data_IF_522770957414
#
_entry.id   IF_522770957414
#
_cell.length_a   1.000
_cell.length_b   1.000
_cell.length_c   1.000
_cell.angle_alpha   90.00
_cell.angle_beta   90.00
_cell.angle_gamma   90.00
#
_symmetry.space_group_name_H-M   'P 1'
#
loop_
_entity.id
_entity.type
_entity.pdbx_description
1 polymer ?
#
# COMPACT_ATOMS: atom_id res chain seq x y z
N UNK A 1 4.35 7.40 17.71
CA UNK A 1 3.59 7.26 18.54
C UNK A 1 4.29 6.23 19.92
N UNK A 2 4.40 6.78 20.87
CA UNK A 2 4.58 5.70 22.28
C UNK A 2 3.76 4.15 21.97
N UNK A 3 2.90 4.07 21.06
CA UNK A 3 2.49 2.46 20.73
C UNK A 3 2.48 1.82 19.81
N UNK A 4 3.67 2.22 19.52
CA UNK A 4 3.98 1.42 18.08
C UNK A 4 5.42 0.09 18.39
N UNK A 5 4.67 -0.56 17.73
CA UNK A 5 5.34 -2.61 18.30
C UNK A 5 6.14 -3.07 17.27
N UNK A 6 7.61 -3.30 17.24
CA UNK A 6 8.24 -3.48 16.23
C UNK A 6 8.57 -5.03 16.15
N UNK A 7 7.37 -6.24 15.12
CA UNK A 7 7.66 -7.23 15.11
C UNK A 7 7.99 -8.03 13.93
N UNK A 8 8.87 -7.01 13.46
CA UNK A 8 10.28 -7.67 12.13
C UNK A 8 10.58 -8.59 12.48
N UNK A 9 10.50 -9.51 11.87
CA UNK A 9 11.68 -10.85 11.85
C UNK A 9 11.08 -12.63 12.70
N UNK A 10 9.50 -11.57 13.39
CA UNK A 10 9.21 -12.04 14.95
C UNK A 10 8.05 -13.25 14.31
N UNK A 11 7.45 -13.11 13.11
CA UNK A 11 6.20 -13.64 12.80
C UNK A 11 6.69 -14.47 11.18
N UNK A 12 5.92 -15.33 11.31
CA UNK A 12 5.37 -16.41 9.78
C UNK A 12 4.36 -15.82 9.17
N UNK A 13 3.89 -16.54 8.07
CA UNK A 13 3.32 -16.69 7.60
C UNK A 13 1.61 -16.53 7.49
N UNK A 14 1.28 -17.27 8.92
CA UNK A 14 -0.01 -17.68 9.26
C UNK A 14 -0.35 -16.77 10.41
N UNK A 15 0.85 -16.12 11.67
CA UNK A 15 1.24 -15.11 12.31
C UNK A 15 0.49 -13.79 11.77
N UNK A 16 1.06 -13.52 10.23
CA UNK A 16 0.88 -11.97 10.21
C UNK A 16 -0.12 -12.18 9.73
N UNK A 17 -1.09 -13.24 8.90
CA UNK A 17 -2.47 -13.63 8.13
C UNK A 17 -3.51 -13.40 9.54
N UNK A 18 -3.06 -14.03 11.06
CA UNK A 18 -3.88 -13.11 11.80
C UNK A 18 -4.36 -11.83 12.51
N UNK A 19 -2.73 -11.87 12.65
CA UNK A 19 -2.61 -10.21 13.07
C UNK A 19 -3.52 -9.31 11.73
N UNK A 20 -3.42 -9.64 10.60
CA UNK A 20 -4.18 -8.96 10.34
C UNK A 20 -5.21 -8.83 10.16
N UNK A 21 -6.18 -9.97 10.23
CA UNK A 21 -7.82 -10.33 10.37
C UNK A 21 -8.21 -9.54 11.95
N UNK A 22 -7.10 -8.73 13.31
CA UNK A 22 -7.60 -8.25 14.01
C UNK A 22 -7.27 -6.76 13.53
N UNK A 23 -6.85 -6.34 12.59
CA UNK A 23 -6.17 -5.10 12.27
C UNK A 23 -7.29 -4.24 11.98
N UNK A 24 -7.35 -2.88 12.56
CA UNK A 24 -8.71 -2.39 11.52
C UNK A 24 -8.11 -2.06 10.60
N UNK A 25 -7.04 -2.05 9.73
CA UNK A 25 -6.44 -1.58 8.32
C UNK A 25 -5.40 -1.73 7.92
N UNK A 26 -4.90 -1.81 7.24
CA UNK A 26 -3.22 -2.37 6.33
C UNK A 26 -2.88 -1.22 5.77
N UNK A 27 -1.38 -0.47 5.98
CA UNK A 27 -1.20 0.64 6.06
C UNK A 27 0.32 0.55 5.35
N UNK A 28 0.95 0.47 3.86
CA UNK A 28 1.51 0.12 3.42
C UNK A 28 2.20 0.28 1.75
N UNK A 29 3.01 -0.28 1.22
CA UNK A 29 3.66 -0.46 0.32
C UNK A 29 3.14 -2.22 -0.23
N UNK A 30 3.09 -1.78 -2.20
CA UNK A 30 2.08 -2.67 -2.75
C UNK A 30 3.33 -4.09 -2.69
N UNK A 31 3.16 -5.06 -1.48
CA UNK A 31 3.84 -5.90 -1.67
C UNK A 31 2.89 -7.15 -1.04
N UNK A 32 3.44 -8.32 -0.87
CA UNK A 32 2.82 -9.38 -0.84
C UNK A 32 1.84 -9.60 0.85
N UNK A 33 2.14 -8.92 1.63
CA UNK A 33 1.41 -8.44 3.15
C UNK A 33 0.17 -8.04 2.45
N UNK A 34 0.19 -6.78 1.30
CA UNK A 34 -0.61 -6.34 1.14
C UNK A 34 -1.50 -7.24 0.29
N UNK A 35 -1.53 -8.15 -0.46
CA UNK A 35 -2.01 -8.99 -1.03
C UNK A 35 -2.99 -9.64 0.33
N UNK A 36 -2.40 -10.42 1.11
CA UNK A 36 -2.23 -11.08 2.31
C UNK A 36 -3.64 -10.04 3.14
N UNK A 37 -3.47 -8.74 3.55
CA UNK A 37 -4.10 -8.08 3.62
C UNK A 37 -5.93 -8.31 3.35
N UNK A 38 -5.80 -7.90 1.80
CA UNK A 38 -6.88 -8.43 1.03
C UNK A 38 -7.37 -9.58 1.11
N UNK A 39 -7.04 -11.00 0.86
CA UNK A 39 -7.43 -11.75 0.85
C UNK A 39 -7.96 -12.28 2.58
N UNK A 40 -8.13 -11.07 3.25
CA UNK A 40 -8.60 -11.52 5.01
C UNK A 40 -9.29 -10.42 5.24
N UNK A 41 -9.40 -9.70 4.13
CA UNK A 41 -10.77 -9.05 4.46
C UNK A 41 -10.39 -7.62 4.83
N UNK A 42 -8.74 -7.27 5.41
CA UNK A 42 -8.57 -6.18 6.37
C UNK A 42 -8.19 -5.00 5.25
N UNK A 43 -9.17 -4.06 5.53
CA UNK A 43 -9.33 -2.95 4.77
C UNK A 43 -7.89 -2.30 4.32
N UNK A 44 -7.15 -1.85 3.24
CA UNK A 44 -5.95 -1.65 2.82
C UNK A 44 -5.78 -0.17 2.23
N UNK A 45 -4.86 0.45 2.61
CA UNK A 45 -4.42 1.52 1.54
C UNK A 45 -3.01 1.05 1.30
N UNK A 46 -2.40 1.32 0.03
CA UNK A 46 -0.98 0.91 -0.67
C UNK A 46 -0.47 1.76 -1.12
N UNK A 47 0.78 2.47 -0.80
CA UNK A 47 1.16 3.22 -1.57
C UNK A 47 1.95 2.43 -3.37
N UNK A 48 1.39 2.50 -4.28
CA UNK A 48 1.74 1.86 -5.64
C UNK A 48 2.63 2.80 -6.30
N UNK A 49 3.69 2.44 -7.14
CA UNK A 49 4.54 3.13 -7.49
C UNK A 49 4.54 2.81 -8.74
N UNK A 50 5.38 2.36 -9.45
CA UNK A 50 5.93 2.17 -10.96
C UNK A 50 5.38 0.31 -11.39
N UNK A 51 4.39 0.26 -12.34
CA UNK A 51 4.49 -0.79 -12.80
C UNK A 51 2.61 -2.01 -11.48
N UNK A 52 3.30 -1.67 -10.50
CA UNK A 52 1.96 -2.33 -9.46
C UNK A 52 0.28 -1.87 -9.87
N UNK A 53 0.21 -0.30 -10.30
CA UNK A 53 -1.36 0.00 -10.54
C UNK A 53 -1.90 -0.39 -11.30
N UNK A 54 -3.06 -0.97 -11.34
CA UNK A 54 -4.12 -1.45 -12.11
C UNK A 54 -4.33 -2.98 -12.57
N UNK A 55 -2.50 -3.71 -12.52
CA UNK A 55 -2.37 -4.44 -12.99
C UNK A 55 -2.47 -5.61 -11.22
N UNK A 56 -2.07 -5.42 -10.29
CA UNK A 56 -1.71 -6.21 -8.99
C UNK A 56 -2.82 -5.47 -8.05
N UNK A 57 -3.16 -4.16 -7.54
CA UNK A 57 -3.37 -3.59 -7.19
C UNK A 57 -3.92 -2.20 -7.40
N UNK A 58 -5.39 -1.51 -7.05
CA UNK A 58 -6.49 -2.05 -6.24
C UNK A 58 -7.31 -2.90 -6.95
N UNK A 59 -7.75 -3.80 -6.06
CA UNK A 59 -8.86 -5.15 -6.34
C UNK A 59 -9.91 -4.89 -5.00
N UNK A 60 -11.18 -6.04 -5.90
CA UNK A 60 -11.78 -6.35 -4.67
C UNK A 60 -12.65 -5.15 -4.21
N UNK A 61 -12.92 -4.78 -3.01
CA UNK A 61 -13.91 -3.45 -2.73
C UNK A 61 -13.23 -2.44 -2.45
N UNK A 62 -13.70 -1.10 -3.33
CA UNK A 62 -13.23 0.06 -3.75
C UNK A 62 -13.03 1.03 -2.67
N UNK A 63 -14.27 0.73 -1.98
CA UNK A 63 -14.22 1.38 -0.53
C UNK A 63 -12.97 0.96 0.60
N UNK A 64 -12.99 0.23 0.36
CA UNK A 64 -11.83 -0.48 1.52
C UNK A 64 -10.52 -0.85 0.99
N UNK A 65 -10.29 -1.06 -0.38
CA UNK A 65 -8.60 -1.09 -0.92
C UNK A 65 -8.55 -0.17 -1.46
N UNK A 66 -7.48 1.05 -1.18
CA UNK A 66 -7.32 2.06 -1.67
C UNK A 66 -5.92 2.15 -2.40
N UNK A 67 -5.87 2.53 -3.44
CA UNK A 67 -4.37 2.88 -3.97
C UNK A 67 -4.06 4.34 -3.82
N UNK A 68 -2.80 4.42 -3.42
CA UNK A 68 -1.98 5.89 -3.19
C UNK A 68 -0.77 5.87 -4.56
N UNK A 69 -1.14 7.00 -5.01
CA UNK A 69 -0.03 6.60 -6.23
C UNK A 69 -0.06 8.46 -7.30
N UNK A 70 0.50 8.31 -7.87
CA UNK A 70 1.32 9.27 -8.71
C UNK A 70 -0.22 10.02 -9.38
N UNK A 71 -1.12 11.02 -9.34
CA UNK A 71 -1.85 11.02 -10.01
C UNK A 71 -2.09 12.30 -11.56
N UNK A 72 -0.54 12.57 -11.35
CA UNK A 72 -0.03 13.34 -12.56
C UNK A 72 0.49 12.58 -13.64
N UNK A 73 0.18 10.90 -13.52
CA UNK A 73 1.01 9.70 -14.28
C UNK A 73 -0.71 9.19 -15.13
N UNK A 74 -0.51 8.90 -16.70
CA UNK A 74 -1.37 8.34 -17.46
C UNK A 74 -1.68 6.89 -16.27
N UNK A 75 -3.01 6.51 -15.80
CA UNK A 75 -2.89 4.92 -15.77
C UNK A 75 -2.70 3.84 -16.75
N UNK A 76 -1.68 3.34 -16.09
CA UNK A 76 -1.48 2.14 -17.05
C UNK A 76 -0.08 2.42 -17.99
N UNK A 77 0.58 4.00 -17.54
CA UNK A 77 1.34 4.21 -18.46
C UNK A 77 2.75 3.21 -17.70
N UNK A 78 3.78 2.84 -18.87
CA UNK A 78 4.17 1.72 -18.66
C UNK A 78 5.53 2.20 -18.43
N UNK A 79 5.90 1.79 -17.02
CA UNK A 79 6.86 2.81 -16.01
C UNK A 79 7.60 1.67 -15.48
N UNK A 80 7.87 0.82 -16.12
CA UNK A 80 8.25 -0.74 -15.88
C UNK A 80 9.92 -0.53 -16.31
N UNK A 81 10.04 0.48 -17.46
CA UNK A 81 11.40 0.75 -17.84
C UNK A 81 12.16 1.89 -17.14
N UNK A 82 11.26 2.61 -16.47
CA UNK A 82 12.11 3.79 -15.46
C UNK A 82 12.61 3.23 -14.25
N UNK A 83 12.28 2.17 -13.85
CA UNK A 83 12.60 1.62 -12.43
C UNK A 83 14.16 0.94 -12.89
N UNK A 84 14.34 0.61 -14.02
CA UNK A 84 15.47 0.22 -14.01
C UNK A 84 16.66 1.15 -14.16
N UNK A 85 16.79 2.32 -14.53
CA UNK A 85 17.64 3.49 -14.50
C UNK A 85 17.93 4.21 -13.03
N UNK A 86 17.13 3.77 -11.86
CA UNK A 86 17.37 4.06 -10.53
C UNK A 86 18.47 3.38 -10.33
N UNK A 87 19.41 4.72 -9.41
CA UNK A 87 20.81 4.12 -8.61
C UNK A 87 20.39 4.11 -7.63
N UNK A 88 21.62 3.19 -6.50
CA UNK A 88 21.24 2.67 -5.62
C UNK A 88 20.71 3.75 -4.42
N UNK A 89 19.75 3.85 -3.54
CA UNK A 89 19.45 4.82 -2.90
C UNK A 89 18.16 5.65 -3.13
N UNK A 90 17.96 5.77 -4.67
CA UNK A 90 17.89 6.59 -5.53
C UNK A 90 15.55 6.12 -5.35
N UNK A 91 15.15 7.24 -5.20
CA UNK A 91 13.75 6.79 -4.93
C UNK A 91 13.07 7.27 -6.60
N UNK A 92 12.20 5.88 -6.98
CA UNK A 92 11.14 6.30 -7.84
C UNK A 92 10.45 7.52 -8.03
N UNK A 93 10.97 8.51 -9.07
CA UNK A 93 10.02 9.56 -9.02
C UNK A 93 7.82 9.42 -9.03
N UNK A 94 7.59 8.47 -9.46
CA UNK A 94 6.32 7.66 -9.16
C UNK A 94 6.26 7.75 -7.18
N UNK A 95 6.97 7.75 -6.52
CA UNK A 95 6.66 7.07 -5.55
C UNK A 95 6.99 9.08 -4.48
N UNK A 96 8.10 9.45 -5.41
CA UNK A 96 8.55 10.75 -4.63
C UNK A 96 7.51 12.04 -4.87
N UNK A 97 6.73 11.60 -6.22
CA UNK A 97 5.51 12.73 -6.46
C UNK A 97 4.51 12.48 -5.07
N UNK A 98 4.25 11.42 -4.94
CA UNK A 98 3.12 11.32 -3.80
C UNK A 98 3.44 12.28 -2.45
N UNK A 99 2.86 13.12 -2.04
CA UNK A 99 2.56 13.81 -0.97
C UNK A 99 1.87 13.01 0.48
N UNK A 100 2.51 13.23 1.26
CA UNK A 100 2.26 12.81 2.71
C UNK A 100 0.74 13.42 3.08
N UNK A 101 0.09 14.29 2.86
CA UNK A 101 -0.93 14.63 2.51
C UNK A 101 -2.01 13.88 1.89
N UNK A 102 -1.90 13.22 0.90
CA UNK A 102 -2.37 11.87 -0.09
C UNK A 102 -2.47 10.76 0.97
N UNK A 103 -1.62 9.99 1.91
CA UNK A 103 -1.55 9.06 2.73
C UNK A 103 -2.53 9.12 3.44
N UNK A 104 -2.32 10.16 3.87
CA UNK A 104 -3.37 10.95 5.06
C UNK A 104 -5.46 11.08 5.01
N UNK A 105 -5.11 11.49 3.92
CA UNK A 105 -6.55 11.31 3.58
C UNK A 105 -6.77 10.25 2.65
N UNK A 106 -6.36 9.21 2.67
CA UNK A 106 -6.67 7.69 2.18
C UNK A 106 -6.72 7.00 3.63
N UNK A 107 -6.05 7.12 4.71
CA UNK A 107 -5.83 6.70 5.75
C UNK A 107 -7.43 7.17 6.49
N UNK A 108 -7.78 8.53 6.32
CA UNK A 108 -9.01 8.76 6.94
C UNK A 108 -10.24 8.43 6.25
N UNK A 109 -10.11 8.08 5.04
CA UNK A 109 -11.15 7.74 3.97
C UNK A 109 -11.13 6.17 5.15
N UNK A 110 -9.76 5.31 5.26
CA UNK A 110 -10.32 4.28 5.64
C UNK A 110 -10.86 4.19 7.40
N UNK A 111 -10.46 5.39 8.23
CA UNK A 111 -11.34 5.49 9.30
C UNK A 111 -12.48 5.27 9.37
N UNK A 112 -13.05 6.58 8.43
CA UNK A 112 -14.64 6.60 7.86
C UNK A 112 -15.10 5.73 7.60
N UNK A 113 -14.80 4.20 6.85
CA UNK A 113 -15.43 3.45 6.48
C UNK A 113 -15.63 2.59 7.67
N UNK A 114 -14.41 2.33 8.44
CA UNK A 114 -14.33 0.70 9.36
C UNK A 114 -15.35 1.46 10.58
N UNK A 115 -15.38 2.99 10.87
CA UNK A 115 -15.81 3.76 11.94
C UNK A 115 -17.12 4.23 11.77
#
# INVERSE_FOLDING_TARGET
>A
TSKAFDITGKTDLADLAHILTKASFYFGSDTGILHLAVAVKTPAAAIVGSGGLWRFFPYGDPETNLAIYDKSRPYGSGVWTDAKELKPGQIHPSIAAIAVKEAECAIDRLIGVIG
#
